data_IF_726429631660
#
_entry.id   IF_726429631660
#
_cell.length_a   1.000
_cell.length_b   1.000
_cell.length_c   1.000
_cell.angle_alpha   90.00
_cell.angle_beta   90.00
_cell.angle_gamma   90.00
#
_symmetry.space_group_name_H-M   'P 1'
#
loop_
_entity.id
_entity.type
_entity.pdbx_description
1 polymer ?
#
# COMPACT_ATOMS: atom_id res chain seq x y z
N UNK A 1 -34.16 42.58 -62.85
CA UNK A 1 -33.29 42.16 -61.72
C UNK A 1 -33.85 41.55 -60.63
N UNK A 2 -33.23 40.44 -60.24
CA UNK A 2 -32.19 39.68 -59.93
C UNK A 2 -32.22 38.28 -59.27
N UNK A 3 -32.10 37.70 -59.98
CA UNK A 3 -32.08 35.88 -59.56
C UNK A 3 -31.24 35.79 -57.65
N UNK A 4 -32.10 35.22 -57.33
CA UNK A 4 -30.81 34.66 -55.71
C UNK A 4 -29.30 33.54 -56.89
N UNK A 5 -28.73 34.05 -56.92
CA UNK A 5 -27.14 32.72 -57.14
C UNK A 5 -27.34 32.08 -56.02
N UNK A 6 -26.86 30.51 -56.40
CA UNK A 6 -26.43 29.42 -55.76
C UNK A 6 -25.49 30.04 -55.24
N UNK A 7 -24.68 30.63 -53.80
CA UNK A 7 -23.49 30.55 -53.10
C UNK A 7 -23.05 29.11 -52.87
N UNK A 8 -21.84 28.40 -53.34
CA UNK A 8 -20.59 27.86 -53.01
C UNK A 8 -21.31 27.19 -51.74
N UNK A 9 -21.40 26.00 -52.10
CA UNK A 9 -20.20 24.74 -51.40
C UNK A 9 -20.27 24.90 -49.84
N UNK A 10 -20.97 24.14 -48.92
CA UNK A 10 -20.95 23.91 -47.68
C UNK A 10 -21.24 22.61 -47.68
N UNK A 11 -21.92 21.61 -48.57
CA UNK A 11 -21.98 20.28 -48.47
C UNK A 11 -21.20 19.30 -49.08
N UNK A 12 -20.44 18.57 -48.45
CA UNK A 12 -20.44 17.17 -48.37
C UNK A 12 -19.10 16.92 -48.07
N UNK A 13 -17.87 17.89 -47.98
CA UNK A 13 -16.47 17.46 -47.63
C UNK A 13 -16.15 17.05 -46.11
N UNK A 14 -17.27 17.35 -45.03
CA UNK A 14 -16.47 17.58 -43.68
C UNK A 14 -16.72 15.94 -42.76
N UNK A 15 -17.59 15.30 -43.75
CA UNK A 15 -17.94 14.01 -42.82
C UNK A 15 -17.00 12.47 -43.28
N UNK A 16 -16.53 13.08 -44.44
CA UNK A 16 -15.47 11.54 -45.29
C UNK A 16 -14.19 11.23 -44.71
N UNK A 17 -13.57 11.56 -43.36
CA UNK A 17 -12.58 10.81 -42.11
C UNK A 17 -12.76 10.36 -41.34
N UNK A 18 -13.62 8.96 -41.19
CA UNK A 18 -13.30 8.24 -39.92
C UNK A 18 -11.98 7.27 -39.89
N UNK A 19 -11.86 7.76 -39.13
CA UNK A 19 -10.26 7.05 -38.70
C UNK A 19 -10.62 5.31 -38.69
N UNK A 20 -9.85 4.71 -39.42
CA UNK A 20 -9.95 3.51 -39.61
C UNK A 20 -9.19 2.96 -38.37
N UNK A 21 -8.86 3.34 -36.83
CA UNK A 21 -8.47 2.84 -35.59
C UNK A 21 -9.73 2.68 -34.65
N UNK A 22 -9.47 1.77 -34.21
CA UNK A 22 -10.52 1.40 -32.63
C UNK A 22 -9.86 2.38 -31.76
N UNK A 23 -10.51 3.12 -30.89
CA UNK A 23 -10.10 3.99 -29.80
C UNK A 23 -8.90 2.94 -28.97
N UNK A 24 -8.14 2.92 -28.19
CA UNK A 24 -7.72 1.99 -26.93
C UNK A 24 -8.28 1.84 -25.92
N UNK A 25 -8.60 0.48 -25.91
CA UNK A 25 -9.15 0.00 -24.89
C UNK A 25 -9.03 0.48 -23.30
N UNK A 26 -9.37 1.01 -22.59
CA UNK A 26 -9.02 1.33 -21.48
C UNK A 26 -9.42 0.33 -20.42
N UNK A 27 -7.83 -0.58 -20.20
CA UNK A 27 -7.99 -1.50 -19.41
C UNK A 27 -8.05 -1.03 -17.68
N UNK A 28 -8.78 -1.20 -17.08
CA UNK A 28 -8.97 -0.29 -15.68
C UNK A 28 -8.06 -1.06 -14.83
N UNK A 29 -7.14 -1.00 -13.79
CA UNK A 29 -6.05 -2.07 -13.50
C UNK A 29 -6.89 -2.83 -12.43
N UNK A 30 -6.81 -3.54 -12.34
CA UNK A 30 -6.90 -5.19 -11.42
C UNK A 30 -6.77 -4.57 -10.32
N UNK A 31 -7.91 -4.94 -9.43
CA UNK A 31 -7.95 -4.49 -8.18
C UNK A 31 -6.96 -5.25 -7.52
N UNK A 32 -6.25 -4.51 -6.87
CA UNK A 32 -4.60 -4.72 -5.92
C UNK A 32 -4.78 -5.97 -5.08
N UNK A 33 -4.72 -7.31 -5.16
CA UNK A 33 -4.78 -8.36 -4.47
C UNK A 33 -5.55 -7.75 -3.22
N UNK A 34 -6.58 -7.98 -2.62
CA UNK A 34 -6.48 -7.49 -1.04
C UNK A 34 -5.20 -8.72 -0.22
N UNK A 35 -4.56 -8.55 0.28
CA UNK A 35 -3.92 -9.17 1.41
C UNK A 35 -4.54 -9.80 2.59
N UNK A 36 -5.52 -10.76 2.05
CA UNK A 36 -5.72 -11.91 3.35
C UNK A 36 -4.65 -13.10 3.28
N UNK A 37 -4.46 -12.76 5.19
CA UNK A 37 -3.36 -13.89 5.11
C UNK A 37 -3.41 -14.87 5.96
N UNK A 38 -3.20 -16.18 5.39
CA UNK A 38 -3.26 -17.65 5.71
C UNK A 38 -3.15 -18.09 7.10
N UNK A 39 -2.26 -17.43 7.79
CA UNK A 39 -1.84 -17.75 9.04
C UNK A 39 -2.76 -17.89 10.08
N UNK A 40 -2.44 -18.43 11.29
CA UNK A 40 -3.48 -17.76 12.48
C UNK A 40 -3.17 -17.17 13.70
N UNK A 41 -4.14 -16.94 14.13
CA UNK A 41 -3.77 -15.48 15.21
C UNK A 41 -2.60 -15.91 16.37
N UNK A 42 -1.70 -16.32 16.14
CA UNK A 42 -0.60 -16.31 17.04
C UNK A 42 -0.07 -15.12 17.07
N UNK A 43 -0.12 -14.32 16.68
CA UNK A 43 0.66 -13.04 16.23
C UNK A 43 0.28 -12.02 17.75
N UNK A 44 1.76 -11.45 18.20
CA UNK A 44 2.46 -10.74 19.77
C UNK A 44 1.82 -9.53 19.12
N UNK A 45 2.51 -8.76 17.57
CA UNK A 45 2.34 -7.67 17.53
C UNK A 45 1.00 -7.90 16.45
N UNK A 46 -0.47 -6.68 16.69
CA UNK A 46 -1.19 -6.73 16.16
C UNK A 46 -0.87 -5.99 14.55
N UNK A 47 -1.17 -6.35 13.29
CA UNK A 47 -1.00 -5.60 12.05
C UNK A 47 -2.00 -5.25 11.93
N UNK A 48 -2.65 -4.07 11.86
CA UNK A 48 -3.36 -3.05 11.69
C UNK A 48 -3.95 -3.56 10.16
N UNK A 49 -5.19 -3.96 10.37
CA UNK A 49 -6.11 -4.07 8.76
C UNK A 49 -5.87 -2.98 7.98
N UNK A 50 -5.80 -1.66 8.70
CA UNK A 50 -5.88 -0.52 7.73
C UNK A 50 -4.51 -0.13 7.87
N UNK A 51 -4.50 1.25 6.63
CA UNK A 51 -3.07 1.40 6.37
C UNK A 51 -2.62 2.41 7.50
N UNK A 52 -1.12 2.28 7.91
CA UNK A 52 -0.90 2.99 9.36
C UNK A 52 -0.52 4.61 8.65
N UNK A 53 -1.02 5.26 9.27
CA UNK A 53 -1.16 6.40 9.71
C UNK A 53 0.01 7.37 10.30
N UNK A 54 0.11 8.32 10.23
CA UNK A 54 1.66 9.15 10.81
C UNK A 54 1.45 9.18 12.12
N UNK A 55 0.17 9.44 12.58
CA UNK A 55 0.22 9.65 14.33
C UNK A 55 0.49 7.90 14.70
N UNK A 56 0.08 6.78 14.21
CA UNK A 56 0.11 5.63 14.17
C UNK A 56 1.73 4.75 14.26
N UNK A 57 2.55 6.12 14.12
CA UNK A 57 4.05 5.71 13.69
C UNK A 57 5.11 6.68 14.75
N UNK A 58 6.10 5.96 15.54
CA UNK A 58 6.63 6.58 16.11
C UNK A 58 7.56 8.13 15.34
N UNK A 59 7.78 8.92 16.06
CA UNK A 59 8.04 10.15 14.96
C UNK A 59 9.71 10.17 13.87
N UNK A 60 10.48 9.34 15.21
CA UNK A 60 11.50 8.63 14.84
C UNK A 60 12.29 7.87 15.61
N UNK A 61 12.88 7.10 15.50
CA UNK A 61 13.73 5.65 15.89
C UNK A 61 15.33 5.83 15.82
N UNK A 62 16.55 6.20 16.57
CA UNK A 62 17.92 6.09 16.58
C UNK A 62 18.45 4.30 16.26
N UNK A 63 19.20 4.09 15.78
CA UNK A 63 19.79 2.61 15.59
C UNK A 63 20.64 3.02 14.98
N UNK A 64 21.62 2.38 14.84
CA UNK A 64 23.28 1.92 14.66
C UNK A 64 23.31 1.98 12.94
N UNK A 65 23.88 3.07 12.20
CA UNK A 65 24.18 2.69 10.96
C UNK A 65 24.47 1.46 9.88
N UNK A 66 24.83 0.71 10.41
CA UNK A 66 25.14 -1.05 10.01
C UNK A 66 23.86 -1.77 10.24
N UNK A 67 23.05 -1.63 11.30
CA UNK A 67 21.43 -2.34 11.04
C UNK A 67 20.73 -1.82 10.81
N UNK A 68 20.68 -0.17 10.46
CA UNK A 68 19.78 0.58 9.47
C UNK A 68 20.38 -0.16 7.72
N UNK A 69 21.59 -0.48 7.58
CA UNK A 69 21.74 -1.19 6.25
C UNK A 69 21.22 -2.56 6.05
N UNK A 70 21.63 -3.04 6.76
CA UNK A 70 21.12 -4.56 6.80
C UNK A 70 19.20 -4.92 6.89
N UNK A 71 18.35 -4.23 7.70
CA UNK A 71 17.12 -3.98 7.42
C UNK A 71 17.03 -3.09 5.96
N UNK A 72 17.09 -2.43 5.70
CA UNK A 72 17.00 -1.81 3.93
C UNK A 72 17.46 -3.29 3.31
N UNK A 73 18.57 -3.50 3.28
CA UNK A 73 18.82 -4.98 2.08
C UNK A 73 17.45 -5.75 2.35
N UNK A 74 17.38 -6.06 2.97
CA UNK A 74 16.09 -7.30 4.09
C UNK A 74 14.96 -7.11 3.30
N UNK A 75 14.56 -5.35 3.35
CA UNK A 75 13.57 -5.22 2.86
C UNK A 75 13.61 -5.10 1.54
N UNK A 76 14.51 -4.76 1.19
CA UNK A 76 14.86 -4.48 -0.81
C UNK A 76 14.72 -6.11 -1.33
N UNK A 77 15.18 -6.92 -1.11
CA UNK A 77 15.30 -7.96 -0.95
C UNK A 77 13.77 -9.33 -0.70
N UNK A 78 13.41 -8.58 0.02
CA UNK A 78 12.15 -9.66 0.39
C UNK A 78 10.49 -8.54 -0.60
N UNK A 79 11.04 -7.23 -1.03
CA UNK A 79 9.75 -6.71 -1.49
C UNK A 79 8.84 -5.93 -0.50
N UNK A 80 9.73 -5.87 0.88
CA UNK A 80 8.84 -5.23 2.03
C UNK A 80 9.54 -3.79 2.26
N UNK A 81 8.26 -3.07 3.17
CA UNK A 81 8.75 -2.36 3.85
C UNK A 81 9.06 -2.45 5.06
N UNK A 82 10.19 -1.21 5.60
CA UNK A 82 11.32 -1.42 7.02
C UNK A 82 10.47 -1.78 7.97
N UNK A 83 9.42 -1.16 8.08
CA UNK A 83 8.58 -1.55 9.49
C UNK A 83 8.18 -3.01 9.37
N UNK A 84 7.83 -3.76 8.39
CA UNK A 84 6.90 -4.93 8.13
C UNK A 84 8.44 -5.95 8.70
N UNK A 85 9.25 -5.85 8.10
CA UNK A 85 10.90 -6.44 8.39
C UNK A 85 11.29 -6.40 9.69
N UNK A 86 10.93 -5.11 10.17
CA UNK A 86 11.21 -4.94 11.87
C UNK A 86 10.46 -6.00 13.07
N UNK A 87 9.09 -5.81 12.42
CA UNK A 87 7.80 -6.67 13.19
C UNK A 87 8.06 -7.93 12.95
N UNK A 88 8.46 -8.43 11.44
CA UNK A 88 9.20 -9.69 11.77
C UNK A 88 10.30 -10.35 12.68
N UNK A 89 11.32 -9.77 12.67
CA UNK A 89 12.43 -9.85 13.59
C UNK A 89 11.82 -9.73 15.07
N UNK A 90 11.22 -8.88 15.64
CA UNK A 90 10.84 -8.91 16.79
C UNK A 90 10.04 -9.34 17.19
N UNK A 91 9.07 -10.06 16.35
CA UNK A 91 8.51 -11.41 16.22
C UNK A 91 8.78 -12.64 16.68
N UNK A 92 9.84 -12.77 15.81
CA UNK A 92 10.59 -13.81 15.60
C UNK A 92 11.63 -14.09 17.21
N UNK A 93 11.47 -13.17 17.27
CA UNK A 93 12.86 -12.70 18.83
C UNK A 93 11.66 -12.83 19.98
N UNK A 94 10.89 -12.80 20.12
CA UNK A 94 9.98 -12.58 21.35
C UNK A 94 9.02 -13.94 21.16
N UNK A 95 9.16 -14.92 20.14
CA UNK A 95 8.28 -16.01 20.22
C UNK A 95 9.77 -17.02 20.43
N UNK A 96 11.03 -16.94 20.85
CA UNK A 96 12.13 -17.61 20.74
C UNK A 96 12.26 -17.07 22.38
N UNK A 97 11.59 -16.56 23.18
CA UNK A 97 12.18 -15.95 24.69
C UNK A 97 10.96 -16.98 25.34
N UNK A 98 11.86 -16.78 27.18
CA UNK A 98 10.98 -17.59 27.95
C UNK A 98 9.77 -17.52 28.10
N UNK A 99 8.52 -17.76 28.31
CA UNK A 99 7.12 -18.14 29.01
C UNK A 99 7.55 -16.97 29.76
N UNK A 100 7.59 -16.61 30.66
CA UNK A 100 7.94 -15.40 31.67
C UNK A 100 7.97 -14.10 31.11
N UNK A 101 9.40 -14.08 29.92
CA UNK A 101 9.46 -12.90 29.45
C UNK A 101 8.56 -12.28 28.17
N UNK A 102 7.85 -13.20 27.62
CA UNK A 102 6.87 -13.05 26.70
C UNK A 102 5.98 -12.83 27.19
N UNK A 103 5.67 -12.90 28.10
CA UNK A 103 4.46 -12.31 29.71
C UNK A 103 4.32 -10.82 29.74
N UNK A 104 5.29 -10.61 30.02
CA UNK A 104 6.00 -9.37 30.43
C UNK A 104 5.91 -8.14 29.31
N UNK A 105 6.31 -8.99 28.05
CA UNK A 105 6.13 -8.17 26.92
C UNK A 105 4.81 -7.81 26.41
N UNK A 106 4.10 -9.03 26.30
CA UNK A 106 2.47 -8.96 25.42
C UNK A 106 1.68 -8.15 26.51
N UNK A 107 1.94 -8.14 28.09
CA UNK A 107 1.14 -7.43 28.91
C UNK A 107 1.57 -5.83 28.27
N UNK A 108 2.77 -5.39 28.01
CA UNK A 108 2.77 -4.00 27.82
C UNK A 108 2.33 -3.31 26.55
N UNK A 109 2.78 -4.38 25.34
CA UNK A 109 2.18 -4.05 24.05
C UNK A 109 0.29 -4.00 24.11
N UNK A 110 -0.17 -4.79 24.76
CA UNK A 110 -1.44 -5.16 25.05
C UNK A 110 -2.13 -3.75 25.04
N UNK A 111 -1.37 -2.51 26.74
CA UNK A 111 -1.55 -1.49 26.56
C UNK A 111 -1.20 -0.61 25.91
N UNK A 112 -0.39 -0.11 25.18
CA UNK A 112 -0.57 0.40 23.81
C UNK A 112 -1.43 0.07 22.74
N UNK A 113 -1.94 -0.94 22.91
CA UNK A 113 -3.13 -1.68 21.38
C UNK A 113 -4.64 -0.50 21.94
N UNK A 114 -4.87 -0.72 23.54
CA UNK A 114 -5.98 -0.19 23.59
C UNK A 114 -5.41 1.40 24.05
N UNK A 115 -4.92 1.76 23.85
CA UNK A 115 -4.72 3.47 24.31
C UNK A 115 -4.89 4.03 22.43
N UNK A 116 -4.05 2.82 21.71
CA UNK A 116 -4.36 3.28 19.97
C UNK A 116 -5.82 3.16 19.33
N UNK A 117 -6.66 2.01 20.50
CA UNK A 117 -8.43 1.91 19.44
C UNK A 117 -9.02 3.00 20.00
N UNK A 118 -8.49 3.49 21.18
CA UNK A 118 -9.61 4.57 22.02
C UNK A 118 -9.22 6.21 21.29
N UNK A 119 -8.33 6.07 20.11
CA UNK A 119 -7.70 7.34 19.16
C UNK A 119 -8.95 7.65 18.19
#
# INVERSE_FOLDING_TARGET
MTEPKPGLGLTSTLLGRATKTKAPVKVEPEQSKKHVRTLPDNQILIQPSRKLLRSDLPKTITIKKDTHMAIKQIASVEDKKIYDVVDEIVETYIKNMSDSSKKVILNAVREVQKNMTDM
#
